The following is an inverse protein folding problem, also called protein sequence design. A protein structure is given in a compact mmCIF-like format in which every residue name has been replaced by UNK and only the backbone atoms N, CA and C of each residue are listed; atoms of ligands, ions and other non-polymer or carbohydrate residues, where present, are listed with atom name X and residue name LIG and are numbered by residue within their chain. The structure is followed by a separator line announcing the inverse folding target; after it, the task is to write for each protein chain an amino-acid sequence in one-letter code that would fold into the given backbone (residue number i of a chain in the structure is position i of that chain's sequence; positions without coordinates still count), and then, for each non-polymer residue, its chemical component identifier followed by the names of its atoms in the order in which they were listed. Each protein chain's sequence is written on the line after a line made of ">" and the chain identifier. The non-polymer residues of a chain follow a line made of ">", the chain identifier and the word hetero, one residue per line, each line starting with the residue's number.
data_IF_467819023315
#
_entry.id   IF_467819023315
#
_cell.length_a   1.000
_cell.length_b   1.000
_cell.length_c   1.000
_cell.angle_alpha   90.00
_cell.angle_beta   90.00
_cell.angle_gamma   90.00
#
_symmetry.space_group_name_H-M   'P 1'
#
loop_
_entity.id
_entity.type
_entity.pdbx_description
1 polymer ?
#
# COMPACT_ATOMS: atom_id res chain seq x y z
N UNK A 1 2.54 15.13 -17.51
CA UNK A 1 2.20 13.27 -16.60
C UNK A 1 1.02 13.01 -16.98
N UNK A 2 0.79 11.92 -17.81
CA UNK A 2 -0.14 11.12 -18.39
C UNK A 2 -0.89 10.58 -17.00
N UNK A 3 -2.11 10.10 -17.21
CA UNK A 3 -2.76 9.61 -15.90
C UNK A 3 -4.19 8.63 -17.09
N UNK A 4 -3.91 7.53 -16.91
CA UNK A 4 -5.02 6.54 -17.47
C UNK A 4 -5.73 6.02 -16.45
N UNK A 5 -7.39 5.80 -16.38
CA UNK A 5 -8.21 5.34 -15.32
C UNK A 5 -8.60 4.33 -16.23
N UNK A 6 -9.12 3.03 -15.88
CA UNK A 6 -10.07 2.29 -16.46
C UNK A 6 -11.20 1.67 -15.65
N UNK A 7 -12.35 1.76 -16.03
CA UNK A 7 -13.26 1.18 -14.67
C UNK A 7 -14.08 0.31 -15.71
N UNK A 8 -14.49 -1.25 -14.95
CA UNK A 8 -15.55 -1.69 -15.28
C UNK A 8 -16.26 -2.21 -14.32
N UNK A 9 -17.80 -2.20 -14.31
CA UNK A 9 -18.82 -3.04 -13.60
C UNK A 9 -19.68 -3.54 -14.14
N UNK A 10 -20.00 -4.66 -13.16
CA UNK A 10 -21.35 -5.34 -13.68
C UNK A 10 -22.40 -5.33 -12.11
N UNK A 11 -23.46 -5.09 -12.63
CA UNK A 11 -24.25 -5.04 -11.25
C UNK A 11 -25.20 -6.15 -12.16
N UNK A 12 -26.11 -6.62 -11.01
CA UNK A 12 -27.42 -7.34 -11.28
C UNK A 12 -27.88 -7.25 -10.22
N UNK A 13 -29.08 -6.81 -10.42
CA UNK A 13 -30.22 -7.14 -8.96
C UNK A 13 -31.85 -8.09 -9.52
N UNK A 14 -32.38 -8.06 -8.16
CA UNK A 14 -33.45 -9.21 -8.43
C UNK A 14 -33.84 -9.00 -7.08
N UNK A 15 -35.58 -9.54 -6.68
CA UNK A 15 -35.76 -9.25 -5.72
C UNK A 15 -35.29 -10.24 -4.19
N UNK A 16 -34.77 -10.97 -4.41
CA UNK A 16 -33.83 -11.55 -3.60
C UNK A 16 -32.48 -11.73 -3.50
N UNK A 17 -31.89 -10.68 -4.95
CA UNK A 17 -30.38 -10.94 -4.73
C UNK A 17 -29.97 -9.26 -5.18
N UNK A 18 -28.48 -9.00 -4.34
CA UNK A 18 -28.19 -7.94 -5.27
C UNK A 18 -26.38 -8.14 -5.61
N UNK A 19 -26.27 -7.71 -6.34
CA UNK A 19 -24.66 -8.58 -7.05
C UNK A 19 -24.31 -6.68 -7.69
N UNK A 20 -23.00 -6.55 -7.40
CA UNK A 20 -21.76 -5.76 -8.05
C UNK A 20 -20.45 -6.07 -7.88
N UNK A 21 -20.41 -5.93 -9.29
CA UNK A 21 -18.58 -6.81 -9.42
C UNK A 21 -17.90 -5.40 -10.14
N UNK A 22 -16.75 -5.18 -10.00
CA UNK A 22 -16.05 -4.06 -10.75
C UNK A 22 -14.27 -4.85 -10.52
N UNK A 23 -14.46 -3.99 -11.72
CA UNK A 23 -12.87 -4.04 -12.06
C UNK A 23 -12.18 -2.58 -12.26
N UNK A 24 -10.94 -2.15 -11.54
CA UNK A 24 -10.15 -1.16 -12.38
C UNK A 24 -8.81 -1.31 -12.26
N UNK A 25 -8.24 -0.56 -13.25
CA UNK A 25 -7.23 -0.13 -13.75
C UNK A 25 -6.91 1.34 -13.60
N UNK A 26 -5.29 1.41 -12.61
CA UNK A 26 -5.02 3.10 -12.45
C UNK A 26 -3.84 3.19 -13.00
N UNK A 27 -3.30 4.41 -14.08
CA UNK A 27 -1.63 4.17 -14.56
C UNK A 27 -1.21 5.90 -14.06
N UNK A 28 -0.42 6.34 -13.69
CA UNK A 28 0.02 7.74 -13.44
C UNK A 28 1.61 7.62 -13.41
N UNK A 29 1.88 8.28 -14.35
CA UNK A 29 3.07 9.35 -14.17
C UNK A 29 3.32 10.29 -13.80
N UNK A 30 4.28 10.84 -12.61
CA UNK A 30 4.49 11.42 -12.04
C UNK A 30 5.48 12.64 -12.53
N UNK A 31 4.77 13.78 -11.98
CA UNK A 31 5.83 15.25 -12.83
C UNK A 31 7.24 15.20 -12.39
N UNK A 32 7.71 14.06 -11.25
CA UNK A 32 9.07 14.55 -11.08
C UNK A 32 9.54 12.83 -12.26
N UNK A 33 10.69 13.24 -12.58
CA UNK A 33 11.11 12.26 -13.62
C UNK A 33 11.55 10.71 -12.82
N UNK A 34 11.35 9.97 -13.52
CA UNK A 34 11.30 8.24 -12.98
C UNK A 34 10.16 8.11 -11.99
N UNK A 35 9.48 8.90 -11.74
CA UNK A 35 8.43 8.23 -10.77
C UNK A 35 6.80 8.06 -11.41
N UNK A 36 6.42 6.89 -10.88
CA UNK A 36 5.14 6.35 -11.25
C UNK A 36 4.31 5.78 -10.23
N UNK A 37 3.02 5.45 -10.77
CA UNK A 37 2.49 4.85 -9.55
C UNK A 37 1.11 4.10 -10.95
N UNK A 38 0.67 2.93 -10.54
CA UNK A 38 -0.04 1.68 -10.85
C UNK A 38 -1.25 0.80 -9.91
N UNK A 39 -2.04 0.67 -10.76
CA UNK A 39 -3.01 -0.16 -9.35
C UNK A 39 -3.93 -0.91 -9.98
N UNK A 40 -3.92 -2.27 -10.01
CA UNK A 40 -5.10 -2.91 -10.24
C UNK A 40 -5.95 -3.47 -9.25
N UNK A 41 -7.17 -3.03 -9.18
CA UNK A 41 -8.40 -3.25 -7.72
C UNK A 41 -9.59 -4.31 -8.71
N UNK A 42 -10.19 -4.83 -7.62
CA UNK A 42 -11.46 -5.80 -7.68
C UNK A 42 -12.34 -5.59 -6.58
N UNK A 43 -13.19 -4.97 -6.94
CA UNK A 43 -14.35 -5.16 -5.78
C UNK A 43 -15.68 -6.17 -6.16
N UNK A 44 -16.23 -6.71 -4.99
CA UNK A 44 -17.39 -7.93 -5.33
C UNK A 44 -18.23 -7.36 -3.91
N UNK A 45 -19.56 -6.94 -4.40
CA UNK A 45 -20.47 -7.24 -2.96
C UNK A 45 -21.57 -7.70 -3.49
N UNK A 46 -22.10 -8.30 -2.66
CA UNK A 46 -23.40 -9.56 -2.59
C UNK A 46 -24.51 -9.02 -1.52
N UNK A 47 -25.69 -9.29 -1.64
CA UNK A 47 -26.51 -9.27 -0.97
C UNK A 47 -27.35 -10.38 -0.87
N UNK A 48 -28.18 -11.47 -0.28
CA UNK A 48 -28.99 -12.57 -0.37
C UNK A 48 -30.13 -12.13 0.46
N UNK A 49 -31.65 -12.42 0.20
CA UNK A 49 -32.43 -12.31 0.96
C UNK A 49 -32.93 -13.95 0.86
N UNK A 50 -33.16 -14.00 2.00
CA UNK A 50 -33.86 -15.94 2.38
C UNK A 50 -34.82 -15.98 3.34
N UNK A 51 -35.73 -17.06 3.06
CA UNK A 51 -36.90 -17.02 4.09
C UNK A 51 -37.83 -15.80 4.00
N UNK A 52 -38.34 -15.60 2.84
CA UNK A 52 -39.11 -14.69 2.94
C UNK A 52 -38.75 -12.99 3.57
N UNK A 53 -37.37 -13.02 3.43
CA UNK A 53 -36.16 -12.04 4.04
C UNK A 53 -36.49 -12.14 5.48
N UNK A 54 -36.35 -12.82 6.24
CA UNK A 54 -36.06 -13.27 7.63
C UNK A 54 -34.54 -13.47 7.65
N UNK A 55 -33.87 -13.57 6.77
CA UNK A 55 -32.35 -13.93 6.62
C UNK A 55 -31.83 -13.43 5.54
N UNK A 56 -30.64 -12.30 5.90
CA UNK A 56 -29.78 -11.52 4.69
C UNK A 56 -28.58 -12.14 4.63
N UNK A 57 -27.98 -12.37 3.78
CA UNK A 57 -26.72 -12.32 4.12
C UNK A 57 -25.73 -11.70 3.14
N UNK A 58 -24.83 -10.87 3.61
CA UNK A 58 -23.97 -10.13 2.31
C UNK A 58 -22.39 -10.48 2.67
N UNK A 59 -21.65 -9.88 1.74
CA UNK A 59 -20.63 -9.72 1.59
C UNK A 59 -20.10 -8.15 0.56
N UNK A 60 -18.82 -7.73 1.13
CA UNK A 60 -18.28 -6.52 0.67
C UNK A 60 -16.78 -7.40 0.73
N UNK A 61 -16.40 -6.91 -0.61
CA UNK A 61 -14.91 -7.55 -0.88
C UNK A 61 -14.13 -6.57 -1.79
N UNK A 62 -13.49 -5.85 -1.41
CA UNK A 62 -12.13 -5.27 -2.07
C UNK A 62 -10.71 -5.81 -1.86
N UNK A 63 -10.36 -5.59 -3.30
CA UNK A 63 -8.67 -6.38 -3.48
C UNK A 63 -8.07 -5.33 -4.41
N UNK A 64 -6.92 -4.98 -3.76
CA UNK A 64 -6.35 -4.22 -4.79
C UNK A 64 -4.61 -4.19 -4.57
N UNK A 65 -3.79 -3.94 -5.64
CA UNK A 65 -2.63 -4.35 -5.63
C UNK A 65 -2.09 -3.58 -6.55
N UNK A 66 -0.89 -2.59 -5.96
CA UNK A 66 -0.41 -1.21 -6.30
C UNK A 66 1.41 -1.17 -6.38
N UNK A 67 2.06 -1.21 -7.26
CA UNK A 67 3.39 -0.66 -7.69
C UNK A 67 3.43 0.82 -8.17
N UNK A 68 4.78 1.23 -7.85
CA UNK A 68 5.15 2.24 -8.77
C UNK A 68 6.75 2.84 -7.53
N UNK A 69 7.17 3.38 -8.46
CA UNK A 69 8.73 4.41 -8.14
C UNK A 69 8.43 5.68 -7.30
N UNK A 70 8.73 5.79 -5.97
CA UNK A 70 7.97 7.09 -5.22
C UNK A 70 9.81 7.59 -5.23
N UNK A 71 9.51 9.16 -5.22
CA UNK A 71 10.24 9.99 -4.86
C UNK A 71 10.37 10.49 -3.54
N UNK A 72 11.82 10.41 -2.81
CA UNK A 72 12.07 11.29 -1.25
C UNK A 72 11.78 13.01 -1.42
N UNK A 73 10.83 13.46 -0.92
CA UNK A 73 10.88 14.75 -0.58
C UNK A 73 10.92 15.13 0.58
N UNK A 74 11.51 14.29 1.78
CA UNK A 74 11.56 14.93 2.92
C UNK A 74 12.94 15.89 3.19
N UNK A 75 12.68 17.37 3.42
CA UNK A 75 13.76 18.19 3.63
C UNK A 75 14.57 17.40 4.89
N UNK A 76 14.68 17.05 5.71
CA UNK A 76 15.23 17.17 7.36
C UNK A 76 15.94 15.84 6.80
N UNK A 77 15.90 14.52 5.16
CA UNK A 77 16.43 13.53 5.34
C UNK A 77 17.24 13.78 4.24
N UNK A 78 17.29 14.77 3.32
CA UNK A 78 18.19 14.86 2.22
C UNK A 78 17.00 14.29 0.84
N UNK A 79 15.83 15.18 0.72
CA UNK A 79 14.84 14.92 -0.03
C UNK A 79 15.52 14.63 -1.56
N UNK A 80 15.02 14.15 -2.28
CA UNK A 80 15.55 15.05 -4.02
C UNK A 80 15.08 16.09 -4.53
N UNK A 81 13.90 16.47 -4.09
CA UNK A 81 13.41 18.34 -4.25
C UNK A 81 13.87 19.29 -3.72
N UNK A 82 14.09 18.70 -2.43
CA UNK A 82 14.96 19.77 -1.27
C UNK A 82 16.34 19.87 -2.00
N UNK A 83 16.90 18.95 -2.12
CA UNK A 83 18.55 19.07 -2.72
C UNK A 83 18.26 19.68 -3.98
N UNK A 84 17.60 19.20 -5.09
CA UNK A 84 17.08 20.38 -6.50
C UNK A 84 17.08 21.52 -5.77
N UNK A 85 16.70 21.88 -4.52
CA UNK A 85 16.33 23.28 -4.49
C UNK A 85 17.70 24.24 -4.09
N UNK A 86 18.78 23.37 -3.66
CA UNK A 86 19.67 23.88 -2.72
C UNK A 86 21.39 23.18 -4.02
N UNK A 87 20.78 22.54 -4.93
CA UNK A 87 22.04 22.41 -5.98
C UNK A 87 22.10 23.56 -6.86
N UNK A 88 23.46 24.03 -6.68
CA UNK A 88 23.99 25.24 -7.62
C UNK A 88 23.52 25.23 -9.31
N UNK A 89 22.55 25.77 -9.29
CA UNK A 89 22.80 26.01 -11.11
C UNK A 89 23.52 26.09 -12.10
N UNK A 90 25.03 26.78 -11.72
CA UNK A 90 25.94 26.69 -11.84
C UNK A 90 26.58 25.14 -12.75
N UNK A 91 26.27 24.37 -11.85
CA UNK A 91 26.33 22.59 -11.83
C UNK A 91 25.69 21.99 -13.07
N UNK A 92 26.00 21.61 -13.98
CA UNK A 92 25.58 21.07 -15.25
C UNK A 92 24.91 19.23 -14.84
N UNK A 93 24.27 19.45 -15.29
CA UNK A 93 23.43 17.66 -15.34
C UNK A 93 24.36 16.69 -15.77
N UNK A 94 24.83 16.87 -16.51
CA UNK A 94 26.13 15.57 -16.63
C UNK A 94 27.45 16.69 -16.71
N UNK A 95 28.88 15.39 -16.67
CA UNK A 95 29.81 16.39 -17.13
C UNK A 95 30.48 16.00 -18.78
N UNK A 96 31.25 16.02 -19.19
CA UNK A 96 31.81 15.62 -20.53
C UNK A 96 32.26 14.50 -20.50
N UNK A 97 31.97 13.39 -19.66
CA UNK A 97 32.09 11.86 -19.76
C UNK A 97 30.65 11.20 -20.07
N UNK A 98 29.93 12.39 -20.22
CA UNK A 98 28.67 11.67 -19.80
C UNK A 98 27.89 11.53 -18.50
N UNK A 99 28.82 11.26 -17.31
CA UNK A 99 28.12 10.81 -16.24
C UNK A 99 27.50 12.50 -15.14
N UNK A 100 26.73 11.98 -14.22
CA UNK A 100 25.79 12.77 -13.45
C UNK A 100 27.03 13.39 -12.69
N UNK A 101 26.83 14.86 -13.33
CA UNK A 101 28.12 16.28 -12.60
C UNK A 101 27.97 16.78 -11.20
N UNK A 102 29.20 15.90 -10.31
CA UNK A 102 28.96 16.64 -8.98
C UNK A 102 29.19 18.06 -8.52
N UNK A 103 29.17 18.40 -7.22
CA UNK A 103 28.61 19.69 -7.12
C UNK A 103 30.06 19.97 -6.13
N UNK A 104 30.88 20.79 -6.91
CA UNK A 104 32.11 21.34 -6.29
C UNK A 104 31.96 21.87 -4.85
N UNK A 105 30.73 22.77 -4.79
CA UNK A 105 30.74 23.54 -3.12
C UNK A 105 30.20 22.80 -1.87
N UNK A 106 29.15 21.59 -2.59
CA UNK A 106 28.64 20.56 -1.36
C UNK A 106 28.75 19.49 -1.70
N UNK A 107 28.68 18.21 -0.28
CA UNK A 107 28.09 17.12 -0.69
C UNK A 107 26.75 16.68 -1.41
N UNK A 108 25.83 17.40 -1.83
CA UNK A 108 24.66 17.42 -2.04
C UNK A 108 25.04 16.78 -3.55
N UNK A 109 24.55 15.11 -4.04
CA UNK A 109 24.66 14.91 -5.11
C UNK A 109 23.28 14.89 -6.00
N UNK A 110 24.06 15.13 -7.20
CA UNK A 110 23.32 15.30 -8.27
C UNK A 110 21.96 15.09 -8.19
N UNK A 111 20.82 15.84 -8.24
CA UNK A 111 19.15 15.40 -8.16
C UNK A 111 18.85 14.66 -9.10
N UNK A 112 19.70 14.68 -10.30
CA UNK A 112 18.97 13.89 -11.61
C UNK A 112 19.70 12.13 -11.54
N UNK A 113 20.98 12.37 -11.24
CA UNK A 113 21.76 11.29 -10.85
C UNK A 113 21.09 10.52 -9.72
N UNK A 114 20.48 11.12 -8.29
CA UNK A 114 19.81 10.12 -7.72
C UNK A 114 18.61 10.26 -8.11
N UNK A 115 17.65 10.58 -9.14
CA UNK A 115 16.27 10.05 -9.53
C UNK A 115 16.84 8.67 -10.42
N UNK A 116 17.80 9.09 -11.08
CA UNK A 116 17.98 7.71 -12.30
C UNK A 116 18.34 6.26 -11.76
N UNK A 117 19.34 7.11 -10.19
CA UNK A 117 19.45 5.80 -9.43
C UNK A 117 18.39 4.95 -8.51
N UNK A 118 17.24 5.55 -8.05
CA UNK A 118 16.15 5.86 -7.83
C UNK A 118 15.04 4.70 -8.87
N UNK A 119 15.09 4.98 -10.21
CA UNK A 119 13.96 4.38 -11.11
C UNK A 119 13.46 3.11 -11.43
N UNK A 120 14.44 2.21 -10.60
CA UNK A 120 13.71 0.71 -10.85
C UNK A 120 13.44 -0.03 -9.40
N UNK A 121 13.45 1.23 -8.31
CA UNK A 121 13.27 0.68 -7.30
C UNK A 121 11.36 0.89 -6.64
N UNK A 122 11.17 -0.11 -6.13
CA UNK A 122 9.46 -0.16 -6.59
C UNK A 122 9.02 -0.10 -5.30
N UNK A 123 7.69 0.09 -4.78
CA UNK A 123 7.25 -0.14 -3.60
C UNK A 123 5.85 -1.15 -3.96
N UNK A 124 5.49 -2.12 -3.70
CA UNK A 124 4.39 -3.22 -4.05
C UNK A 124 3.88 -3.17 -3.21
N UNK A 125 2.24 -3.08 -2.98
CA UNK A 125 1.30 -2.90 -1.86
C UNK A 125 0.18 -3.43 -2.30
N UNK A 126 -0.25 -4.50 -1.57
CA UNK A 126 -1.41 -5.53 -1.68
C UNK A 126 -2.63 -5.51 -0.48
N UNK A 127 -3.88 -5.23 -0.53
CA UNK A 127 -4.57 -5.23 0.46
C UNK A 127 -6.11 -5.92 0.17
N UNK A 128 -6.76 -6.01 1.18
CA UNK A 128 -7.63 -6.87 0.92
C UNK A 128 -8.18 -6.22 2.68
N UNK A 129 -9.73 -5.70 1.64
CA UNK A 129 -10.61 -5.15 2.61
C UNK A 129 -11.76 -5.82 2.19
N UNK A 130 -12.75 -6.77 3.32
CA UNK A 130 -13.65 -7.43 3.52
C UNK A 130 -14.43 -7.23 4.29
N UNK A 131 -15.87 -7.70 4.30
CA UNK A 131 -16.45 -7.98 5.23
C UNK A 131 -17.89 -8.81 4.54
N UNK A 132 -17.97 -9.83 6.31
CA UNK A 132 -19.11 -10.77 6.04
C UNK A 132 -20.46 -10.32 6.98
N UNK A 133 -21.63 -10.58 6.29
CA UNK A 133 -22.49 -9.63 7.73
C UNK A 133 -23.87 -11.22 7.39
N UNK A 134 -24.05 -11.31 8.56
CA UNK A 134 -26.02 -12.26 8.86
C UNK A 134 -26.46 -11.00 9.14
N UNK A 135 -27.90 -11.04 8.86
CA UNK A 135 -28.93 -9.99 9.31
C UNK A 135 -30.26 -10.77 9.79
N UNK A 136 -30.71 -11.64 10.68
CA UNK A 136 -32.00 -11.94 10.87
C UNK A 136 -32.86 -11.72 11.99
N UNK A 137 -33.71 -11.59 11.23
CA UNK A 137 -35.39 -11.12 11.64
C UNK A 137 -35.59 -11.89 13.00
N UNK A 138 -35.81 -12.30 14.10
CA UNK A 138 -36.29 -12.73 15.06
C UNK A 138 -37.84 -12.64 15.28
N UNK A 139 -38.52 -11.49 15.17
CA UNK A 139 -40.30 -11.17 14.99
C UNK A 139 -40.21 -9.86 14.95
N UNK A 140 -41.11 -9.46 14.74
CA UNK A 140 -41.52 -8.07 14.55
C UNK A 140 -40.87 -7.42 15.25
N UNK A 141 -40.17 -5.90 14.99
CA UNK A 141 -39.11 -5.31 15.62
C UNK A 141 -38.12 -5.65 16.32
N UNK A 142 -37.35 -7.14 16.07
CA UNK A 142 -36.50 -7.61 17.04
C UNK A 142 -35.68 -8.43 15.49
N UNK A 143 -34.44 -7.57 15.46
CA UNK A 143 -33.16 -8.11 14.69
C UNK A 143 -31.73 -8.39 15.05
N UNK A 144 -30.97 -9.46 14.98
CA UNK A 144 -29.73 -9.98 15.12
C UNK A 144 -29.31 -9.31 14.05
N UNK A 145 -28.07 -9.09 13.95
CA UNK A 145 -26.86 -8.91 12.83
C UNK A 145 -25.65 -9.38 13.46
N UNK A 146 -24.82 -10.26 12.81
CA UNK A 146 -23.27 -10.22 13.19
C UNK A 146 -22.68 -10.31 11.93
N UNK A 147 -21.51 -9.64 11.96
CA UNK A 147 -20.44 -9.19 11.14
C UNK A 147 -18.96 -9.55 11.13
N UNK A 148 -18.12 -9.97 10.30
CA UNK A 148 -16.71 -10.12 10.48
C UNK A 148 -15.99 -9.56 9.64
N UNK A 149 -15.38 -8.37 9.84
CA UNK A 149 -14.72 -7.51 8.84
C UNK A 149 -13.09 -7.86 9.06
N UNK A 150 -12.31 -7.78 7.94
CA UNK A 150 -10.64 -8.17 7.71
C UNK A 150 -10.86 -6.76 6.83
N UNK A 151 -8.86 -6.81 7.10
CA UNK A 151 -8.10 -5.54 6.64
C UNK A 151 -6.74 -6.15 6.45
N UNK A 152 -6.55 -6.32 5.76
CA UNK A 152 -5.19 -6.73 5.22
C UNK A 152 -4.61 -5.99 4.55
N UNK A 153 -2.85 -5.80 4.55
CA UNK A 153 -2.66 -4.81 4.09
C UNK A 153 -0.68 -5.36 3.99
N UNK A 154 -0.77 -5.49 2.73
CA UNK A 154 1.12 -6.10 2.59
C UNK A 154 1.68 -5.04 1.91
N UNK A 155 3.30 -4.45 2.39
CA UNK A 155 4.24 -3.69 1.63
C UNK A 155 5.61 -4.47 1.48
N UNK A 156 5.80 -4.66 0.37
CA UNK A 156 7.22 -4.80 -0.26
C UNK A 156 7.74 -4.09 -0.33
N UNK A 157 9.58 -3.94 -0.13
CA UNK A 157 9.70 -2.73 -0.60
C UNK A 157 11.10 -3.75 -1.02
N UNK A 158 11.69 -3.06 -2.15
CA UNK A 158 13.14 -3.23 -2.84
C UNK A 158 13.63 -2.42 -3.13
N UNK A 159 14.45 -1.90 -2.66
CA UNK A 159 15.57 -0.66 -3.01
C UNK A 159 16.86 -0.94 -3.31
N UNK A 160 17.56 -0.72 -3.98
CA UNK A 160 18.91 -1.07 -4.76
C UNK A 160 19.21 0.51 -5.16
N UNK A 161 20.78 0.69 -4.41
CA UNK A 161 21.47 1.81 -4.45
C UNK A 161 22.67 1.82 -5.24
N UNK A 162 23.05 2.06 -6.19
CA UNK A 162 24.34 1.94 -6.69
C UNK A 162 25.40 2.53 -6.43
N UNK A 163 26.67 2.13 -6.23
CA UNK A 163 27.72 2.67 -6.54
C UNK A 163 27.83 4.30 -7.01
N UNK A 164 28.25 5.25 -6.40
CA UNK A 164 28.14 6.39 -8.00
C UNK A 164 29.27 7.38 -6.98
N UNK A 165 30.41 8.07 -8.00
CA UNK A 165 31.47 9.02 -7.63
C UNK A 165 30.47 10.43 -8.34
N UNK A 166 30.68 11.47 -7.50
CA UNK A 166 30.17 12.95 -7.98
C UNK A 166 30.97 13.80 -6.56
N UNK A 167 32.05 13.72 -7.09
CA UNK A 167 33.44 14.97 -6.10
C UNK A 167 32.93 14.49 -4.95
N UNK A 168 32.45 15.95 -4.63
CA UNK A 168 32.14 15.49 -2.85
C UNK A 168 31.31 14.54 -2.22
N UNK A 169 30.13 13.98 -3.52
CA UNK A 169 29.35 12.95 -2.90
C UNK A 169 29.42 11.98 -3.37
N UNK A 170 29.88 10.98 -2.49
CA UNK A 170 30.00 9.18 -3.46
C UNK A 170 29.65 8.15 -2.54
N UNK A 171 28.85 7.00 -2.95
CA UNK A 171 28.79 6.03 -2.50
C UNK A 171 30.10 5.22 -2.96
N UNK A 172 30.86 4.76 -2.18
CA UNK A 172 31.66 3.44 -2.44
C UNK A 172 31.23 2.19 -3.18
N UNK A 173 30.34 1.78 -2.00
CA UNK A 173 30.01 0.30 -2.38
C UNK A 173 28.17 0.39 -2.84
N UNK A 174 27.71 -0.08 -3.62
CA UNK A 174 26.07 -0.69 -3.40
C UNK A 174 25.68 -1.38 -2.77
N UNK A 175 24.15 -1.35 -2.52
CA UNK A 175 23.63 -1.30 -1.30
C UNK A 175 22.15 -2.46 -1.88
N UNK A 176 21.55 -2.81 -1.19
CA UNK A 176 20.39 -3.81 -1.22
C UNK A 176 19.59 -3.69 -0.30
N UNK A 177 18.56 -3.33 0.09
CA UNK A 177 17.53 -3.79 1.29
C UNK A 177 16.19 -3.89 0.84
N UNK A 178 16.02 -5.29 1.53
CA UNK A 178 14.46 -5.68 1.14
C UNK A 178 13.75 -5.69 2.54
N UNK A 179 12.25 -4.93 2.41
CA UNK A 179 11.03 -4.73 3.94
C UNK A 179 10.66 -5.15 3.12
N UNK A 180 9.65 -6.31 3.77
CA UNK A 180 8.49 -6.71 4.04
C UNK A 180 7.87 -6.44 5.41
N UNK A 181 6.32 -5.99 5.14
CA UNK A 181 5.81 -5.57 6.29
C UNK A 181 4.20 -5.27 6.13
N UNK A 182 3.30 -6.42 7.09
CA UNK A 182 1.67 -6.53 7.24
C UNK A 182 1.23 -6.37 8.09
N UNK A 183 0.11 -5.77 7.96
CA UNK A 183 -0.81 -5.33 8.83
C UNK A 183 -2.17 -6.55 8.84
N UNK A 184 -2.35 -6.83 9.71
CA UNK A 184 -3.84 -7.57 9.93
C UNK A 184 -5.11 -7.38 10.87
N UNK A 185 -5.96 -7.02 10.41
CA UNK A 185 -7.08 -6.51 11.42
C UNK A 185 -8.29 -6.84 11.08
N UNK A 186 -8.68 -7.66 12.38
CA UNK A 186 -10.19 -8.22 12.00
C UNK A 186 -11.17 -7.30 13.60
N UNK A 187 -12.38 -7.28 13.30
CA UNK A 187 -13.18 -6.89 14.02
C UNK A 187 -14.57 -8.04 14.00
N UNK A 188 -14.95 -8.67 14.57
CA UNK A 188 -16.48 -9.36 14.50
C UNK A 188 -17.29 -8.46 15.85
N UNK A 189 -18.75 -8.26 15.39
CA UNK A 189 -19.25 -7.30 15.79
C UNK A 189 -20.70 -7.98 15.73
N UNK A 190 -21.48 -8.24 16.81
CA UNK A 190 -22.64 -8.82 17.03
C UNK A 190 -23.48 -7.58 17.91
N UNK A 191 -24.86 -7.62 16.89
CA UNK A 191 -25.98 -6.56 17.46
C UNK A 191 -27.30 -6.88 17.45
N UNK A 192 -28.07 -6.68 18.72
CA UNK A 192 -29.48 -7.02 18.54
C UNK A 192 -30.45 -5.51 19.06
N UNK A 193 -30.87 -5.50 17.86
CA UNK A 193 -31.77 -3.86 17.53
C UNK A 193 -33.15 -4.46 17.76
N UNK A 194 -34.61 -3.64 18.82
CA UNK A 194 -35.29 -3.65 19.03
C UNK A 194 -35.93 -2.21 18.50
N UNK A 195 -36.53 -2.25 17.49
CA UNK A 195 -37.67 -1.28 16.86
C UNK A 195 -39.10 -1.82 17.02
N UNK A 196 -39.82 -0.54 17.52
CA UNK A 196 -40.74 -1.14 17.78
C UNK A 196 -42.13 -0.20 18.39
N UNK A 197 -43.03 0.40 17.11
CA UNK A 197 -44.17 1.35 17.68
C UNK A 197 -45.15 0.83 18.60
N UNK A 198 -45.93 1.41 19.13
CA UNK A 198 -46.89 0.71 19.94
C UNK A 198 -47.69 2.18 20.67
N UNK A 199 -48.70 2.18 19.64
CA UNK A 199 -49.44 3.12 19.64
C UNK A 199 -49.04 5.04 19.38
N UNK A 200 -49.17 5.39 20.53
CA UNK A 200 -48.08 6.40 20.03
C UNK A 200 -46.80 6.84 20.14
N UNK A 201 -46.29 5.83 20.53
CA UNK A 201 -45.11 5.39 21.56
C UNK A 201 -44.11 4.38 20.93
N UNK A 202 -42.73 4.96 20.48
CA UNK A 202 -42.07 4.48 19.57
C UNK A 202 -40.41 3.34 20.75
N UNK A 203 -40.65 2.67 20.73
CA UNK A 203 -38.75 2.18 21.74
C UNK A 203 -38.34 1.59 20.51
N UNK A 204 -37.35 2.14 20.47
CA UNK A 204 -35.57 1.65 19.81
C UNK A 204 -34.54 1.72 21.23
N UNK A 205 -34.22 0.07 20.77
CA UNK A 205 -33.10 -0.45 21.86
C UNK A 205 -32.15 -1.03 21.17
N UNK A 206 -30.90 -1.10 21.58
CA UNK A 206 -29.62 -1.27 20.60
C UNK A 206 -28.31 -1.81 21.87
N UNK A 207 -28.41 -3.27 22.06
CA UNK A 207 -27.18 -3.95 22.04
C UNK A 207 -26.06 -4.50 21.65
N UNK A 208 -24.99 -4.29 21.99
CA UNK A 208 -24.05 -4.61 20.80
C UNK A 208 -22.79 -5.42 21.57
N UNK A 209 -22.29 -6.30 21.07
CA UNK A 209 -20.67 -6.68 21.52
C UNK A 209 -20.09 -6.74 20.28
N UNK A 210 -18.61 -5.85 20.32
CA UNK A 210 -17.50 -5.97 19.36
C UNK A 210 -15.91 -6.65 19.92
N UNK A 211 -15.47 -7.50 18.97
CA UNK A 211 -13.75 -8.22 19.44
C UNK A 211 -13.55 -7.46 18.21
N UNK A 212 -12.11 -6.63 18.55
CA UNK A 212 -11.15 -6.72 17.17
C UNK A 212 -9.93 -6.95 17.72
N UNK A 213 -8.84 -7.28 17.06
CA UNK A 213 -7.71 -7.40 17.00
C UNK A 213 -6.84 -7.36 15.86
N UNK A 214 -5.27 -6.57 16.16
CA UNK A 214 -4.67 -5.40 15.10
C UNK A 214 -3.28 -6.32 15.43
N UNK A 215 -2.88 -6.80 14.31
CA UNK A 215 -1.26 -7.33 14.11
C UNK A 215 -0.50 -6.44 13.18
N UNK A 216 0.59 -5.84 13.67
CA UNK A 216 1.54 -5.67 12.39
C UNK A 216 3.05 -6.37 12.66
N UNK A 217 3.51 -6.85 11.57
CA UNK A 217 5.09 -6.95 11.57
C UNK A 217 5.49 -6.75 10.67
N UNK A 218 7.23 -6.63 10.51
CA UNK A 218 7.55 -6.21 9.47
C UNK A 218 9.15 -7.01 9.80
N UNK A 219 9.94 -7.43 8.57
CA UNK A 219 11.32 -7.75 8.73
C UNK A 219 11.53 -6.93 7.65
N UNK A 220 13.56 -6.47 7.72
CA UNK A 220 14.06 -5.86 6.88
C UNK A 220 15.34 -6.48 6.49
N UNK A 221 15.86 -6.83 5.41
CA UNK A 221 17.23 -8.04 5.07
C UNK A 221 17.86 -7.11 4.40
N UNK A 222 19.34 -6.57 4.72
CA UNK A 222 20.45 -5.76 3.46
C UNK A 222 21.33 -6.14 3.82
N UNK A 223 22.47 -5.92 2.23
CA UNK A 223 23.38 -6.24 1.90
C UNK A 223 24.32 -5.14 1.39
N UNK A 224 25.37 -5.29 1.35
CA UNK A 224 26.30 -4.05 0.92
C UNK A 224 27.39 -4.78 -0.48
N UNK A 225 28.35 -4.13 -0.76
CA UNK A 225 29.39 -4.59 -1.73
C UNK A 225 28.79 -5.64 -3.29
N UNK A 226 27.82 -5.52 -4.23
CA UNK A 226 27.54 -6.09 -4.87
C UNK A 226 28.31 -5.99 -6.12
N UNK A 227 28.50 -7.35 -6.83
CA UNK A 227 29.47 -7.03 -7.71
C UNK A 227 29.01 -6.38 -9.17
N UNK A 228 27.84 -6.29 -9.51
CA UNK A 228 26.94 -5.26 -10.88
C UNK A 228 26.28 -4.51 -10.16
N UNK A 229 25.63 -3.68 -10.67
CA UNK A 229 24.27 -2.64 -10.42
C UNK A 229 23.14 -3.41 -11.70
N UNK A 230 23.59 -4.61 -12.49
CA UNK A 230 22.77 -4.85 -13.46
C UNK A 230 21.55 -5.70 -12.37
N UNK A 231 20.42 -5.36 -13.05
CA UNK A 231 19.06 -5.76 -12.18
C UNK A 231 18.91 -7.42 -11.83
N UNK A 232 19.69 -8.21 -12.89
CA UNK A 232 19.85 -9.70 -12.78
C UNK A 232 20.63 -10.01 -11.30
N UNK A 233 21.76 -9.09 -10.69
CA UNK A 233 22.02 -9.52 -9.79
C UNK A 233 21.50 -8.46 -8.53
N UNK A 234 20.79 -8.03 -8.35
CA UNK A 234 19.86 -7.40 -7.15
C UNK A 234 19.23 -8.44 -6.48
N UNK A 235 19.54 -9.21 -5.92
CA UNK A 235 19.03 -10.47 -5.15
C UNK A 235 20.03 -10.88 -3.71
N UNK A 236 19.85 -10.24 -2.60
CA UNK A 236 20.96 -10.62 -1.27
C UNK A 236 21.81 -11.25 -1.20
N UNK A 237 21.47 -12.45 -1.85
CA UNK A 237 23.22 -13.96 -1.90
C UNK A 237 24.10 -12.99 -2.67
N UNK A 238 23.83 -11.96 -3.80
CA UNK A 238 24.95 -11.57 -4.50
C UNK A 238 25.91 -10.67 -3.91
N UNK A 239 25.45 -10.12 -3.18
CA UNK A 239 26.43 -8.75 -1.99
C UNK A 239 26.89 -9.69 -0.93
N UNK A 240 28.02 -9.11 -0.29
CA UNK A 240 28.75 -9.26 0.53
C UNK A 240 28.38 -9.73 1.54
N UNK A 241 28.44 -11.32 2.14
CA UNK A 241 27.85 -12.00 3.14
C UNK A 241 28.67 -11.31 4.66
N UNK A 242 29.86 -10.33 4.82
CA UNK A 242 30.30 -9.92 6.11
C UNK A 242 29.42 -8.61 5.81
N UNK A 243 28.68 -7.85 5.03
CA UNK A 243 28.04 -6.82 5.07
C UNK A 243 26.64 -7.17 5.99
N UNK A 244 25.75 -8.49 6.15
CA UNK A 244 24.25 -8.55 6.08
C UNK A 244 24.37 -8.12 7.56
N UNK A 245 22.87 -7.57 7.27
CA UNK A 245 21.99 -6.62 8.67
C UNK A 245 20.67 -6.97 8.35
N UNK A 246 19.39 -7.39 9.02
CA UNK A 246 18.61 -7.60 9.53
C UNK A 246 17.72 -6.99 10.86
N UNK A 247 16.08 -6.79 10.66
CA UNK A 247 15.57 -5.83 11.95
C UNK A 247 14.29 -6.72 11.74
N UNK A 248 13.56 -6.37 12.25
CA UNK A 248 11.93 -6.99 12.58
C UNK A 248 11.47 -6.71 13.87
N UNK A 249 9.99 -6.43 13.56
CA UNK A 249 9.47 -5.93 14.53
C UNK A 249 8.14 -6.57 14.71
N UNK A 250 7.12 -7.20 15.68
CA UNK A 250 5.69 -7.36 15.59
C UNK A 250 5.29 -6.81 16.82
N UNK A 251 3.92 -5.72 16.61
CA UNK A 251 3.20 -5.50 17.47
C UNK A 251 1.67 -5.97 17.57
N UNK A 252 0.98 -6.32 18.61
CA UNK A 252 -0.60 -6.46 18.67
C UNK A 252 -1.44 -5.86 19.56
N UNK A 253 -2.74 -5.74 19.39
CA UNK A 253 -3.59 -5.18 20.21
C UNK A 253 -4.58 -6.07 20.25
N UNK A 254 -5.45 -5.89 21.30
CA UNK A 254 -7.04 -6.22 20.90
C UNK A 254 -7.56 -5.68 21.94
#
# INVERSE_FOLDING_TARGET
>A
AVVQSYNLSFTKADKKSNQLFSLGYYDQQGLVKFSDFKRVSGRFNSEYKLFDDHLRIGENISLSHSWGTSVSNNAALGGTLYEAYKFQSITPVKNLEDEYAGNVFSDIPNPMGKLYRNKDNQDKKSRLVGNLYAELHLFDGLMFKTSFGVDYNNLYRRSFSPKYDELNASEKLSSLSNRNAWNFNWVFTNTLTYNKTFGDHTINALLGMESLRNRYEYFTASRDGFPSDDPNFRFLDAGDVGTQKNSGAATEYS
#
